data_IF_013047271832
#
_entry.id   IF_013047271832
#
_cell.length_a   1.000
_cell.length_b   1.000
_cell.length_c   1.000
_cell.angle_alpha   90.00
_cell.angle_beta   90.00
_cell.angle_gamma   90.00
#
_symmetry.space_group_name_H-M   'P 1'
#
loop_
_entity.id
_entity.type
_entity.pdbx_description
1 polymer ?
#
# COMPACT_ATOMS: atom_id res chain seq x y z
N UNK A 1 34.57 24.61 -27.40
CA UNK A 1 33.51 23.51 -26.80
C UNK A 1 32.46 23.61 -26.32
N UNK A 2 31.69 23.55 -26.30
CA UNK A 2 30.02 24.23 -26.27
C UNK A 2 29.38 22.69 -25.88
N UNK A 3 29.63 22.68 -24.18
CA UNK A 3 28.77 21.30 -23.48
C UNK A 3 27.49 22.22 -23.71
N UNK A 4 26.45 21.38 -24.57
CA UNK A 4 24.80 21.60 -24.53
C UNK A 4 24.59 20.92 -23.24
N UNK A 5 23.60 21.51 -22.26
CA UNK A 5 22.89 21.38 -21.03
C UNK A 5 22.40 19.30 -21.43
N UNK A 6 22.76 18.51 -21.37
CA UNK A 6 22.40 16.84 -21.60
C UNK A 6 20.56 17.21 -20.32
N UNK A 7 20.08 17.76 -21.28
CA UNK A 7 18.45 17.41 -21.29
C UNK A 7 17.71 16.20 -21.16
N UNK A 8 18.22 15.61 -19.89
CA UNK A 8 17.65 14.46 -19.50
C UNK A 8 16.19 14.21 -19.94
N UNK A 9 15.71 13.12 -21.05
CA UNK A 9 14.18 13.50 -20.98
C UNK A 9 13.58 13.07 -19.54
N UNK A 10 12.23 13.38 -19.04
CA UNK A 10 11.64 13.73 -17.53
C UNK A 10 11.01 12.48 -18.12
N UNK A 11 11.86 11.45 -17.50
CA UNK A 11 11.24 9.64 -17.42
C UNK A 11 9.38 9.90 -17.47
N UNK A 12 8.34 9.03 -18.41
CA UNK A 12 7.04 9.30 -18.05
C UNK A 12 6.91 8.86 -16.91
N UNK A 13 6.54 9.44 -15.87
CA UNK A 13 6.18 8.66 -14.82
C UNK A 13 4.74 8.28 -14.56
N UNK A 14 3.77 9.03 -15.43
CA UNK A 14 2.15 8.45 -15.63
C UNK A 14 2.82 7.12 -16.61
N UNK A 15 3.42 6.82 -17.66
CA UNK A 15 3.70 5.46 -18.45
C UNK A 15 4.19 4.86 -17.17
N UNK A 16 4.73 4.57 -16.40
CA UNK A 16 5.42 4.06 -14.95
C UNK A 16 4.37 3.85 -13.95
N UNK A 17 3.53 4.63 -13.19
CA UNK A 17 3.14 4.61 -11.92
C UNK A 17 1.68 4.35 -12.57
N UNK A 18 0.94 5.06 -13.38
CA UNK A 18 -0.54 4.09 -13.47
C UNK A 18 -0.44 2.80 -13.69
N UNK A 19 0.33 2.24 -14.55
CA UNK A 19 0.27 0.71 -14.80
C UNK A 19 0.07 0.13 -13.22
N UNK A 20 0.98 0.32 -12.54
CA UNK A 20 1.44 0.18 -11.34
C UNK A 20 0.54 0.12 -10.28
N UNK A 21 -0.45 1.47 -10.09
CA UNK A 21 -1.27 1.99 -9.16
C UNK A 21 -2.55 0.99 -9.24
N UNK A 22 -3.24 0.58 -10.63
CA UNK A 22 -3.99 0.14 -11.33
C UNK A 22 -4.17 -1.54 -10.77
N UNK A 23 -2.69 -1.47 -11.16
CA UNK A 23 -2.67 -3.33 -10.87
C UNK A 23 -2.75 -3.37 -9.11
N UNK A 24 -2.16 -2.22 -8.55
CA UNK A 24 -2.34 -2.61 -6.99
C UNK A 24 -3.74 -2.60 -6.77
N UNK A 25 -4.78 -1.12 -7.17
CA UNK A 25 -5.49 -1.69 -6.57
C UNK A 25 -6.45 -2.56 -7.15
N UNK A 26 -6.66 -3.44 -8.14
CA UNK A 26 -6.68 -4.09 -8.85
C UNK A 26 -6.70 -5.75 -8.29
N UNK A 27 -5.30 -6.08 -7.59
CA UNK A 27 -4.95 -7.19 -6.66
C UNK A 27 -5.40 -6.72 -5.53
N UNK A 28 -5.27 -5.78 -4.65
CA UNK A 28 -6.37 -5.58 -3.27
C UNK A 28 -7.70 -6.21 -3.61
N UNK A 29 -8.78 -5.22 -4.60
CA UNK A 29 -9.68 -5.71 -4.77
C UNK A 29 -9.96 -6.99 -4.68
N UNK A 30 -9.09 -8.11 -5.51
CA UNK A 30 -9.16 -9.98 -5.53
C UNK A 30 -9.06 -10.05 -4.23
N UNK A 31 -8.23 -9.48 -3.15
CA UNK A 31 -7.43 -9.76 -1.85
C UNK A 31 -9.06 -9.15 -1.15
N UNK A 32 -9.66 -8.39 -1.08
CA UNK A 32 -10.46 -7.84 -0.34
C UNK A 32 -12.44 -8.69 -1.00
N UNK A 33 -12.20 -8.84 -2.18
CA UNK A 33 -13.02 -10.05 -2.28
C UNK A 33 -13.21 -11.41 -2.02
N UNK A 34 -11.88 -11.97 -2.02
CA UNK A 34 -11.50 -13.26 -1.29
C UNK A 34 -11.81 -13.25 -0.01
N UNK A 35 -11.80 -12.34 1.35
CA UNK A 35 -12.06 -12.11 2.41
C UNK A 35 -13.49 -12.22 2.46
N UNK A 36 -13.77 -11.46 1.59
CA UNK A 36 -15.44 -10.85 1.80
C UNK A 36 -16.07 -12.89 1.84
N UNK A 37 -15.44 -13.12 0.11
CA UNK A 37 -16.58 -14.64 0.20
C UNK A 37 -15.76 -15.80 1.30
N UNK A 38 -14.73 -15.57 2.14
CA UNK A 38 -14.06 -16.56 3.14
C UNK A 38 -14.93 -16.77 4.70
N UNK A 39 -16.11 -15.81 4.99
CA UNK A 39 -16.59 -14.98 5.59
C UNK A 39 -16.15 -14.02 6.94
N UNK A 40 -15.22 -12.99 5.85
CA UNK A 40 -15.00 -11.55 6.27
C UNK A 40 -14.08 -11.60 7.66
N UNK A 41 -13.33 -12.85 8.09
CA UNK A 41 -12.28 -12.95 8.31
C UNK A 41 -11.33 -12.94 7.67
N UNK A 42 -9.81 -12.62 8.03
CA UNK A 42 -8.53 -12.91 7.62
C UNK A 42 -7.62 -13.89 7.89
N UNK A 43 -7.88 -14.87 7.22
CA UNK A 43 -7.40 -15.99 7.02
C UNK A 43 -6.27 -16.43 6.16
N UNK A 44 -5.97 -17.16 6.67
CA UNK A 44 -4.50 -17.94 6.19
C UNK A 44 -4.53 -17.52 4.67
N UNK A 45 -5.43 -17.86 4.25
CA UNK A 45 -5.17 -17.47 2.86
C UNK A 45 -5.42 -15.81 2.25
N UNK A 46 -5.83 -15.67 2.96
CA UNK A 46 -5.85 -13.59 2.73
C UNK A 46 -4.70 -13.35 3.24
N UNK A 47 -4.01 -13.91 4.10
CA UNK A 47 -2.57 -13.73 4.33
C UNK A 47 -1.50 -13.63 3.42
N UNK A 48 -1.86 -14.96 2.85
CA UNK A 48 -0.70 -15.46 1.73
C UNK A 48 -0.76 -14.72 0.25
N UNK A 49 -2.02 -14.56 0.10
CA UNK A 49 -2.45 -13.18 -1.27
C UNK A 49 -1.85 -11.69 -0.92
N UNK A 50 -1.66 -11.40 0.53
CA UNK A 50 -1.28 -10.06 0.87
C UNK A 50 -0.38 -10.36 0.83
N UNK A 51 0.72 -11.43 1.24
CA UNK A 51 1.99 -11.71 1.08
C UNK A 51 2.79 -11.53 -0.34
N UNK A 52 1.87 -12.29 -1.22
CA UNK A 52 2.35 -12.34 -2.73
C UNK A 52 2.08 -11.09 -3.69
N UNK A 53 1.02 -10.42 -2.86
CA UNK A 53 0.63 -8.73 -3.53
C UNK A 53 2.47 -7.89 -2.93
N UNK A 54 2.69 -7.92 -1.59
CA UNK A 54 4.11 -6.97 -1.23
C UNK A 54 5.26 -8.02 -2.19
N UNK A 55 5.77 -9.16 -2.40
CA UNK A 55 6.57 -9.56 -3.40
C UNK A 55 6.35 -9.01 -4.66
N UNK A 56 5.03 -9.02 -5.09
CA UNK A 56 4.90 -8.61 -6.55
C UNK A 56 4.96 -7.02 -6.38
N UNK A 57 4.91 -6.21 -5.39
CA UNK A 57 5.70 -4.84 -5.04
C UNK A 57 7.33 -5.06 -5.43
N UNK A 58 7.83 -5.86 -4.41
CA UNK A 58 8.92 -5.82 -4.02
C UNK A 58 9.58 -6.06 -5.84
N UNK A 59 9.44 -7.30 -6.15
CA UNK A 59 9.86 -7.14 -7.25
C UNK A 59 9.83 -6.08 -8.38
N UNK A 60 8.29 -5.99 -8.95
CA UNK A 60 8.43 -4.77 -9.50
C UNK A 60 8.90 -3.34 -9.24
N UNK A 61 9.33 -3.02 -7.62
CA UNK A 61 10.59 -2.18 -7.44
C UNK A 61 11.83 -2.31 -7.63
N UNK A 62 12.47 -3.53 -7.92
CA UNK A 62 13.73 -4.20 -7.91
C UNK A 62 13.60 -4.10 -9.66
N UNK A 63 12.80 -4.69 -10.45
CA UNK A 63 12.97 -4.45 -12.01
C UNK A 63 13.03 -3.13 -12.50
N UNK A 64 12.25 -1.85 -11.49
CA UNK A 64 12.13 -0.36 -12.39
C UNK A 64 13.33 0.38 -11.19
N UNK A 65 13.70 0.21 -10.42
CA UNK A 65 14.20 0.98 -9.55
C UNK A 65 15.36 1.92 -10.51
N UNK A 66 16.06 1.40 -11.58
CA UNK A 66 16.78 2.26 -12.22
C UNK A 66 15.72 3.11 -13.23
N UNK A 67 14.73 3.68 -13.65
CA UNK A 67 13.89 3.93 -14.23
C UNK A 67 13.49 4.99 -13.09
N UNK A 68 12.90 4.73 -12.15
CA UNK A 68 12.27 5.12 -10.85
C UNK A 68 12.83 6.20 -10.32
N UNK A 69 14.58 5.87 -10.08
CA UNK A 69 15.52 6.83 -9.69
C UNK A 69 15.43 8.23 -10.78
N UNK A 70 14.98 8.25 -11.82
CA UNK A 70 15.22 9.27 -12.94
C UNK A 70 14.10 10.09 -12.68
N UNK A 71 12.85 9.43 -11.78
CA UNK A 71 11.62 10.49 -11.36
C UNK A 71 12.08 10.92 -10.11
N UNK A 72 11.55 12.57 -9.75
CA UNK A 72 11.65 13.14 -8.74
C UNK A 72 10.87 12.23 -7.61
N UNK A 73 11.10 11.98 -6.44
CA UNK A 73 10.19 11.10 -5.66
C UNK A 73 10.00 9.77 -6.07
N UNK A 74 9.85 9.30 -7.35
CA UNK A 74 9.64 8.02 -7.84
C UNK A 74 9.38 6.82 -6.62
N UNK A 75 10.90 6.72 -6.14
CA UNK A 75 10.58 5.28 -5.11
C UNK A 75 9.71 5.61 -3.94
N UNK A 76 9.53 6.95 -3.49
CA UNK A 76 8.82 7.18 -2.52
C UNK A 76 7.03 7.27 -3.12
N UNK A 77 6.72 7.97 -3.74
CA UNK A 77 5.71 7.94 -4.36
C UNK A 77 5.36 6.74 -4.86
N UNK A 78 6.35 5.76 -5.50
CA UNK A 78 5.48 4.06 -5.76
C UNK A 78 5.18 3.39 -4.03
N UNK A 79 5.93 3.68 -3.28
CA UNK A 79 5.73 3.38 -1.82
C UNK A 79 4.74 3.96 -1.24
N UNK A 80 4.39 5.30 -1.85
CA UNK A 80 3.01 5.87 -0.93
C UNK A 80 1.70 5.35 -1.43
N UNK A 81 1.70 4.97 -3.19
CA UNK A 81 0.62 4.38 -3.74
C UNK A 81 0.13 2.55 -3.24
N UNK A 82 1.11 2.27 -2.89
CA UNK A 82 1.54 0.97 -1.99
C UNK A 82 1.05 0.56 -0.95
N UNK A 83 1.31 2.14 0.14
CA UNK A 83 1.10 1.80 1.17
C UNK A 83 -0.85 2.68 1.43
N UNK A 84 -0.78 3.26 0.62
CA UNK A 84 -2.28 4.17 0.53
C UNK A 84 -3.47 3.14 0.12
N UNK A 85 -3.19 2.08 -1.12
CA UNK A 85 -4.10 0.98 -1.59
C UNK A 85 -4.32 -0.02 -0.24
N UNK A 86 -2.62 -0.86 -0.28
CA UNK A 86 -3.20 -2.11 0.92
C UNK A 86 -3.68 -1.71 2.24
N UNK A 87 -3.35 -0.18 3.02
CA UNK A 87 -3.75 0.10 4.09
C UNK A 87 -5.47 0.37 3.81
N UNK A 88 -5.60 1.45 3.17
CA UNK A 88 -7.20 1.60 3.07
C UNK A 88 -7.75 0.59 2.68
N UNK A 89 -7.10 -0.04 1.62
CA UNK A 89 -8.70 -1.34 1.33
C UNK A 89 -8.75 -2.30 2.40
N UNK A 90 -7.73 -2.65 3.38
CA UNK A 90 -8.18 -3.51 5.04
C UNK A 90 -9.18 -2.52 5.84
N UNK A 91 -8.39 -1.48 5.70
CA UNK A 91 -9.25 -0.18 6.63
C UNK A 91 -10.90 -0.11 6.54
N UNK A 92 -11.20 0.00 4.79
CA UNK A 92 -12.25 -0.12 4.59
C UNK A 92 -13.24 -1.27 4.69
N UNK A 93 -12.60 -2.60 4.40
CA UNK A 93 -13.21 -3.67 4.61
C UNK A 93 -13.83 -3.34 5.86
N UNK A 94 -12.38 -3.59 6.87
CA UNK A 94 -12.89 -4.04 8.53
C UNK A 94 -13.91 -2.89 8.58
N UNK A 95 -14.08 -1.15 8.42
CA UNK A 95 -15.06 -0.43 8.55
C UNK A 95 -16.71 -0.74 8.01
N UNK A 96 -16.65 -1.38 6.47
CA UNK A 96 -18.12 -2.12 6.17
C UNK A 96 -18.35 -3.30 7.26
N UNK A 97 -17.45 -4.13 7.80
CA UNK A 97 -17.60 -5.69 8.65
C UNK A 97 -17.84 -4.82 9.53
N UNK A 98 -17.33 -3.61 10.23
CA UNK A 98 -18.31 -3.42 11.89
C UNK A 98 -19.51 -2.72 11.43
N UNK A 99 -19.51 -1.97 10.48
CA UNK A 99 -20.74 -1.40 10.22
C UNK A 99 -21.80 -2.67 10.28
N UNK A 100 -21.71 -3.50 9.52
CA UNK A 100 -22.38 -4.71 8.88
C UNK A 100 -22.96 -5.86 10.21
N UNK A 101 -21.56 -6.10 10.72
CA UNK A 101 -21.82 -6.59 12.61
C UNK A 101 -22.57 -5.98 13.29
N UNK A 102 -22.02 -4.84 13.57
CA UNK A 102 -22.76 -3.52 14.33
C UNK A 102 -24.01 -3.56 14.76
N UNK A 103 -24.53 -3.98 13.24
CA UNK A 103 -26.17 -3.90 13.25
C UNK A 103 -26.90 -5.52 13.92
N UNK A 104 -26.28 -6.29 13.81
CA UNK A 104 -26.78 -7.52 14.39
C UNK A 104 -26.22 -7.59 16.38
N UNK A 105 -25.75 -6.77 16.75
CA UNK A 105 -24.81 -7.12 17.84
C UNK A 105 -25.44 -5.57 18.54
N UNK A 106 -25.74 -5.91 20.12
CA UNK A 106 -26.08 -4.84 21.20
C UNK A 106 -24.62 -4.10 21.38
N UNK A 107 -24.88 -3.15 20.60
CA UNK A 107 -23.71 -1.94 20.79
C UNK A 107 -22.10 -2.01 20.38
N UNK A 108 -21.57 -0.37 19.75
CA UNK A 108 -20.95 -0.25 19.03
C UNK A 108 -19.27 -0.62 19.93
N UNK A 109 -19.75 -1.01 21.38
CA UNK A 109 -18.18 -1.10 22.52
C UNK A 109 -17.98 -2.69 21.60
N UNK A 110 -18.90 -3.77 21.79
CA UNK A 110 -18.81 -4.79 21.14
C UNK A 110 -17.71 -5.16 19.94
N UNK A 111 -18.23 -4.74 19.26
CA UNK A 111 -17.79 -4.67 17.72
C UNK A 111 -15.92 -3.89 17.67
N UNK A 112 -15.86 -2.71 18.04
CA UNK A 112 -14.15 -2.37 18.71
C UNK A 112 -13.96 -3.50 19.07
N UNK A 113 -14.29 -4.10 20.50
CA UNK A 113 -13.54 -5.49 21.06
C UNK A 113 -13.58 -6.37 20.08
N UNK A 114 -14.38 -6.85 19.75
CA UNK A 114 -13.85 -7.80 17.90
C UNK A 114 -13.19 -7.47 17.18
N UNK A 115 -12.79 -6.57 16.89
CA UNK A 115 -11.83 -5.66 16.10
C UNK A 115 -10.61 -6.04 16.67
N UNK A 116 -10.37 -5.30 17.80
CA UNK A 116 -8.88 -5.60 18.55
C UNK A 116 -8.73 -7.33 18.96
N UNK A 117 -9.63 -7.92 18.96
CA UNK A 117 -9.29 -9.57 19.71
C UNK A 117 -9.29 -10.09 18.12
N UNK A 118 -9.74 -9.67 17.15
CA UNK A 118 -9.28 -10.30 16.06
C UNK A 118 -8.60 -10.14 15.13
N UNK A 119 -8.11 -11.24 13.91
CA UNK A 119 -6.92 -11.22 13.00
C UNK A 119 -7.36 -9.65 12.23
N UNK A 120 -8.08 -8.82 12.39
CA UNK A 120 -8.49 -7.54 12.18
C UNK A 120 -7.34 -6.59 12.90
N UNK A 121 -7.29 -7.06 13.89
CA UNK A 121 -6.08 -5.96 14.50
C UNK A 121 -4.33 -6.10 14.11
N UNK A 122 -4.25 -7.28 13.17
CA UNK A 122 -2.72 -7.51 12.86
C UNK A 122 -2.81 -7.00 11.96
N UNK A 123 -3.97 -6.88 10.96
CA UNK A 123 -3.85 -6.34 9.47
C UNK A 123 -4.21 -4.75 9.00
N UNK A 124 -5.21 -4.27 10.28
CA UNK A 124 -5.31 -2.57 10.35
C UNK A 124 -4.50 -1.64 11.22
N UNK A 125 -3.95 -2.44 12.16
CA UNK A 125 -2.45 -2.16 12.84
C UNK A 125 -1.55 -2.43 12.93
N UNK A 126 -1.24 -3.53 12.77
CA UNK A 126 0.34 -3.80 13.01
C UNK A 126 0.89 -3.55 11.71
N UNK A 127 0.23 -4.05 10.61
CA UNK A 127 0.42 -4.01 9.46
C UNK A 127 0.48 -2.42 8.53
N UNK A 128 -0.22 -1.67 8.96
CA UNK A 128 0.02 -0.40 8.46
C UNK A 128 1.13 0.36 9.30
N UNK A 129 1.69 0.42 10.59
CA UNK A 129 2.39 0.28 11.00
C UNK A 129 3.94 -0.11 10.47
N UNK A 130 4.20 -1.21 10.11
CA UNK A 130 5.24 -1.72 9.42
C UNK A 130 5.53 -1.43 7.98
N UNK A 131 4.30 -1.11 7.24
CA UNK A 131 4.78 -0.16 5.62
C UNK A 131 4.52 1.37 5.96
N UNK A 132 4.02 1.87 7.26
CA UNK A 132 4.08 3.47 7.47
C UNK A 132 5.33 3.71 7.94
N UNK A 133 6.20 2.72 8.81
CA UNK A 133 7.53 2.48 9.19
C UNK A 133 8.50 2.82 7.37
N UNK A 134 8.34 1.59 7.15
CA UNK A 134 8.92 1.84 5.55
C UNK A 134 8.76 2.88 4.86
N UNK A 135 7.45 3.36 4.60
CA UNK A 135 7.51 5.14 4.32
C UNK A 135 8.15 5.90 4.78
N UNK A 136 7.80 6.12 6.09
CA UNK A 136 8.81 6.95 7.08
C UNK A 136 9.87 7.11 6.23
N UNK A 137 11.11 5.83 6.47
CA UNK A 137 12.61 5.50 5.74
C UNK A 137 12.51 6.16 4.59
N UNK A 138 11.40 6.04 3.99
CA UNK A 138 11.63 6.10 1.87
C UNK A 138 11.38 7.68 2.07
N UNK A 139 10.88 8.11 2.70
CA UNK A 139 10.28 10.13 3.20
C UNK A 139 11.55 10.39 3.52
N UNK A 140 12.38 9.76 4.73
CA UNK A 140 13.82 10.29 5.57
C UNK A 140 14.47 10.47 4.66
N UNK A 141 14.83 9.14 3.54
CA UNK A 141 16.06 9.18 2.98
C UNK A 141 15.79 9.62 1.55
N UNK A 142 14.55 10.03 1.21
CA UNK A 142 14.18 11.64 -0.18
C UNK A 142 14.84 13.02 0.29
N UNK A 143 14.09 13.36 1.67
CA UNK A 143 14.46 14.81 2.26
C UNK A 143 16.03 14.45 2.52
N UNK A 144 17.02 13.81 2.85
CA UNK A 144 18.37 13.91 3.16
C UNK A 144 19.28 13.71 1.78
N UNK A 145 18.55 12.66 0.84
CA UNK A 145 19.44 12.50 -0.20
C UNK A 145 19.36 13.34 -1.49
N UNK A 146 18.35 14.25 -1.35
CA UNK A 146 18.05 15.15 -2.83
C UNK A 146 17.76 16.52 -2.48
N UNK A 147 17.18 16.86 -1.02
CA UNK A 147 16.35 18.11 -0.94
C UNK A 147 15.21 17.81 -0.91
N UNK A 148 14.07 18.59 -0.18
CA UNK A 148 13.06 19.07 -0.52
C UNK A 148 12.75 20.21 -1.69
N UNK A 149 13.58 20.97 -1.08
CA UNK A 149 13.26 22.12 -2.31
C UNK A 149 14.86 22.18 -2.99
N UNK A 150 14.80 22.64 -4.25
CA UNK A 150 16.32 22.57 -5.08
C UNK A 150 16.91 21.33 -5.49
#
# INVERSE_FOLDING_TARGET
MTTAPQTSSPANARALLLPYTLGLVLAMAIVQIVIAATGGEITILAGILTALVALGIVVWLWRKLTVLKRVRFGVVIAHVIAFVTVTTSFNLHAIFRAMFLGFEVDGAGDAARNLLESSWFGATIVMSSLWGLGLLVHLLGSVLGRGWED
#
